data_IF_313773974340
#
_entry.id   IF_313773974340
#
_cell.length_a   1.000
_cell.length_b   1.000
_cell.length_c   1.000
_cell.angle_alpha   90.00
_cell.angle_beta   90.00
_cell.angle_gamma   90.00
#
_symmetry.space_group_name_H-M   'P 1'
#
loop_
_entity.id
_entity.type
_entity.pdbx_description
1 polymer ?
#
# COMPACT_ATOMS: atom_id res chain seq x y z
N UNK A 1 -14.64 45.16 -38.87
CA UNK A 1 -15.82 44.49 -38.77
C UNK A 1 -15.24 42.89 -39.01
N UNK A 2 -14.55 42.47 -40.16
CA UNK A 2 -14.35 40.70 -40.35
C UNK A 2 -13.03 40.64 -39.56
N UNK A 3 -11.61 41.38 -39.19
CA UNK A 3 -10.89 40.85 -38.46
C UNK A 3 -11.18 40.59 -36.96
N UNK A 4 -12.37 41.37 -36.45
CA UNK A 4 -12.61 40.92 -35.40
C UNK A 4 -12.99 39.53 -35.16
N UNK A 5 -14.56 39.38 -36.16
CA UNK A 5 -14.91 38.36 -36.27
C UNK A 5 -14.00 37.07 -36.54
N UNK A 6 -12.60 37.26 -37.00
CA UNK A 6 -11.91 36.04 -37.59
C UNK A 6 -11.38 35.59 -36.39
N UNK A 7 -10.79 36.30 -35.32
CA UNK A 7 -9.81 36.60 -33.89
C UNK A 7 -10.31 35.76 -33.09
N UNK A 8 -11.91 36.62 -33.09
CA UNK A 8 -13.11 35.74 -31.83
C UNK A 8 -13.07 34.29 -32.00
N UNK A 9 -13.66 34.11 -33.39
CA UNK A 9 -13.86 32.33 -34.43
C UNK A 9 -12.34 31.58 -33.55
N UNK A 10 -11.19 32.21 -33.86
CA UNK A 10 -10.01 31.50 -33.77
C UNK A 10 -9.78 31.20 -31.89
N UNK A 11 -10.31 32.25 -31.68
CA UNK A 11 -9.99 32.06 -29.84
C UNK A 11 -10.96 31.08 -29.59
N UNK A 12 -12.27 31.03 -30.34
CA UNK A 12 -13.21 30.18 -29.42
C UNK A 12 -13.18 28.93 -29.90
N UNK A 13 -12.55 28.69 -30.76
CA UNK A 13 -12.54 27.45 -31.73
C UNK A 13 -11.14 26.85 -31.12
N UNK A 14 -9.55 27.66 -30.78
CA UNK A 14 -8.76 26.87 -29.78
C UNK A 14 -9.12 27.05 -28.26
N UNK A 15 -10.10 27.30 -27.65
CA UNK A 15 -10.65 27.05 -26.19
C UNK A 15 -11.63 25.77 -26.35
N UNK A 16 -12.49 25.79 -27.42
CA UNK A 16 -13.12 24.89 -27.03
C UNK A 16 -12.05 23.52 -27.97
N UNK A 17 -11.06 23.49 -28.31
CA UNK A 17 -10.18 22.29 -28.84
C UNK A 17 -9.70 21.98 -27.50
N UNK A 18 -9.02 23.30 -26.69
CA UNK A 18 -8.01 22.74 -24.90
C UNK A 18 -9.08 21.95 -23.89
N UNK A 19 -10.55 22.79 -24.12
CA UNK A 19 -11.14 22.09 -23.50
C UNK A 19 -12.33 21.06 -23.26
N UNK A 20 -11.75 20.76 -24.55
CA UNK A 20 -12.16 18.97 -25.30
C UNK A 20 -11.32 17.99 -25.44
N UNK A 21 -9.63 18.31 -25.05
CA UNK A 21 -9.00 17.33 -24.69
C UNK A 21 -8.67 17.59 -23.42
N UNK A 22 -8.91 18.28 -22.70
CA UNK A 22 -9.54 17.51 -21.05
C UNK A 22 -10.45 16.74 -21.00
N UNK A 23 -11.44 17.01 -21.84
CA UNK A 23 -12.78 16.06 -21.49
C UNK A 23 -12.67 14.74 -22.74
N UNK A 24 -11.42 14.56 -22.91
CA UNK A 24 -12.02 13.04 -23.83
C UNK A 24 -10.58 12.17 -23.59
N UNK A 25 -9.97 12.44 -22.16
CA UNK A 25 -8.62 11.61 -21.94
C UNK A 25 -9.59 10.65 -21.26
N UNK A 26 -10.22 10.33 -21.11
CA UNK A 26 -11.31 9.53 -20.38
C UNK A 26 -11.81 8.01 -21.93
N UNK A 27 -11.88 8.34 -22.64
CA UNK A 27 -12.34 7.41 -23.95
C UNK A 27 -10.81 7.47 -24.79
N UNK A 28 -9.67 7.80 -24.22
CA UNK A 28 -8.48 7.30 -24.93
C UNK A 28 -7.59 6.32 -24.29
N UNK A 29 -8.21 5.95 -23.22
CA UNK A 29 -7.26 5.44 -21.92
C UNK A 29 -7.69 3.74 -22.24
N UNK A 30 -7.17 3.08 -23.28
CA UNK A 30 -7.41 1.21 -23.45
C UNK A 30 -7.42 0.99 -22.43
N UNK A 31 -6.31 1.28 -21.70
CA UNK A 31 -5.90 0.74 -20.70
C UNK A 31 -5.31 1.85 -19.38
N UNK A 32 -6.10 1.58 -18.04
CA UNK A 32 -5.07 2.43 -16.89
C UNK A 32 -3.89 2.79 -17.26
N UNK A 33 -3.17 3.60 -16.66
CA UNK A 33 -1.43 4.58 -16.98
C UNK A 33 -1.36 2.55 -15.52
N UNK A 34 -0.45 2.55 -15.40
CA UNK A 34 0.60 2.26 -14.48
C UNK A 34 0.43 2.78 -13.65
N UNK A 35 -0.69 2.27 -12.07
CA UNK A 35 -0.92 2.49 -10.87
C UNK A 35 0.12 2.59 -9.69
N UNK A 36 0.40 3.25 -9.80
CA UNK A 36 1.39 3.92 -8.29
C UNK A 36 0.67 3.55 -6.68
N UNK A 37 1.59 3.11 -6.49
CA UNK A 37 1.35 2.93 -4.86
C UNK A 37 1.23 3.97 -4.14
N UNK A 38 2.13 4.50 -4.02
CA UNK A 38 2.09 6.00 -3.42
C UNK A 38 1.21 7.02 -3.54
N UNK A 39 1.05 7.29 -5.09
CA UNK A 39 0.22 8.36 -5.61
C UNK A 39 -1.19 8.14 -5.88
N UNK A 40 -1.89 6.94 -5.95
CA UNK A 40 -2.89 6.20 -6.45
C UNK A 40 -3.77 5.61 -5.16
N UNK A 41 -3.08 4.50 -4.78
CA UNK A 41 -3.63 3.69 -3.53
C UNK A 41 -3.47 4.22 -2.02
N UNK A 42 -2.24 4.73 -1.70
CA UNK A 42 -2.00 5.88 -0.67
C UNK A 42 -3.16 6.62 -0.16
N UNK A 43 -3.29 7.43 -1.40
CA UNK A 43 -4.49 8.54 -0.61
C UNK A 43 -5.90 8.22 -0.28
N UNK A 44 -6.25 6.94 -1.35
CA UNK A 44 -7.46 6.33 -0.83
C UNK A 44 -7.81 5.75 0.15
N UNK A 45 -6.51 5.21 1.10
CA UNK A 45 -6.90 4.83 2.53
C UNK A 45 -6.57 5.23 3.35
N UNK A 46 -6.30 6.62 2.88
CA UNK A 46 -5.44 7.30 4.10
C UNK A 46 -6.14 9.01 4.29
N UNK A 47 -6.99 8.95 2.66
CA UNK A 47 -7.80 10.22 3.30
C UNK A 47 -8.63 10.58 3.97
N UNK A 48 -9.79 9.56 4.60
CA UNK A 48 -10.28 9.70 5.47
C UNK A 48 -9.94 9.91 6.92
N UNK A 49 -9.56 11.07 7.61
CA UNK A 49 -8.78 11.97 8.54
C UNK A 49 -9.07 10.98 9.44
N UNK A 50 -10.43 10.68 9.86
CA UNK A 50 -11.08 9.96 11.39
C UNK A 50 -11.26 8.59 11.31
N UNK A 51 -10.99 7.83 10.24
CA UNK A 51 -11.45 6.65 10.27
C UNK A 51 -10.94 5.24 11.59
N UNK A 52 -11.27 4.33 11.36
CA UNK A 52 -10.53 3.27 12.32
C UNK A 52 -8.95 3.04 11.98
N UNK A 53 -8.47 3.22 10.86
CA UNK A 53 -7.31 3.08 10.28
C UNK A 53 -6.48 4.65 10.37
N UNK A 54 -7.05 5.14 10.67
CA UNK A 54 -6.07 6.66 10.55
C UNK A 54 -6.65 8.04 11.66
N UNK A 55 -5.38 8.59 12.17
CA UNK A 55 -5.26 8.92 13.21
C UNK A 55 -5.66 8.77 14.40
N UNK A 56 -6.17 7.39 14.77
CA UNK A 56 -6.48 6.64 15.88
C UNK A 56 -7.68 7.36 16.62
N UNK A 57 -8.38 6.17 17.09
CA UNK A 57 -8.82 6.34 18.49
C UNK A 57 -8.88 4.90 18.84
N UNK A 58 -8.02 4.27 19.73
CA UNK A 58 -8.35 3.00 20.23
C UNK A 58 -9.00 1.79 19.88
N UNK A 59 -8.79 1.42 18.56
CA UNK A 59 -9.75 0.14 17.79
C UNK A 59 -8.50 -0.90 17.70
N UNK A 60 -8.86 -1.96 17.61
CA UNK A 60 -8.49 -3.55 17.10
C UNK A 60 -8.04 -3.31 15.68
N UNK A 61 -7.81 -2.01 14.83
CA UNK A 61 -7.74 -1.56 13.44
C UNK A 61 -6.15 -1.54 13.40
N UNK A 62 -5.32 -1.90 12.42
CA UNK A 62 -4.23 -1.29 11.79
C UNK A 62 -4.23 -0.38 11.06
N UNK A 63 -3.20 0.50 11.52
CA UNK A 63 -3.26 1.45 11.40
C UNK A 63 -2.09 1.91 9.69
N UNK A 64 -2.86 2.87 8.92
CA UNK A 64 -2.17 3.36 7.55
C UNK A 64 -2.18 4.59 7.77
N UNK A 65 -2.30 5.46 8.74
CA UNK A 65 -1.65 6.75 8.97
C UNK A 65 -1.74 7.01 10.65
N UNK A 66 -1.00 8.11 11.08
CA UNK A 66 -0.78 8.98 12.34
C UNK A 66 -0.39 10.30 11.84
N UNK A 67 -0.90 11.34 11.94
CA UNK A 67 -0.53 12.70 12.46
C UNK A 67 -0.21 12.59 10.49
N UNK A 68 0.90 13.31 10.33
CA UNK A 68 2.03 13.28 9.31
C UNK A 68 2.64 12.06 8.79
N UNK A 69 2.72 10.94 9.32
CA UNK A 69 3.06 9.85 9.41
C UNK A 69 1.98 8.60 8.64
N UNK A 70 2.53 8.27 7.26
CA UNK A 70 1.86 7.23 6.90
C UNK A 70 2.69 5.96 7.16
N UNK A 71 2.09 4.65 7.58
CA UNK A 71 2.20 3.69 7.49
C UNK A 71 2.46 2.52 6.39
N UNK A 72 3.08 2.58 4.77
CA UNK A 72 3.31 2.15 3.73
C UNK A 72 3.43 0.74 4.09
N UNK A 73 4.12 0.25 4.63
CA UNK A 73 4.34 -1.39 5.35
C UNK A 73 3.14 -1.86 5.54
N UNK A 74 2.33 -1.21 6.12
CA UNK A 74 1.04 -1.61 6.80
C UNK A 74 -0.01 -1.90 5.88
N UNK A 75 0.25 -0.70 4.75
CA UNK A 75 -1.12 -0.98 3.55
C UNK A 75 -0.49 -2.02 2.60
N UNK A 76 0.65 -1.97 2.32
CA UNK A 76 1.69 -3.05 1.33
C UNK A 76 0.96 -4.54 1.73
N UNK A 77 1.36 -4.58 3.05
CA UNK A 77 0.82 -6.18 3.64
C UNK A 77 -0.73 -5.79 4.07
N UNK A 78 -1.50 -5.52 3.17
CA UNK A 78 -2.97 -5.65 3.25
C UNK A 78 -3.37 -5.35 1.71
N UNK A 79 -2.76 -5.74 0.77
CA UNK A 79 -2.62 -5.61 -1.05
C UNK A 79 -3.60 -6.54 -0.91
N UNK A 80 -3.75 -7.73 -0.62
CA UNK A 80 -4.73 -9.05 -0.88
C UNK A 80 -6.21 -8.62 -0.46
N UNK A 81 -6.03 -7.94 1.15
CA UNK A 81 -7.26 -7.86 1.75
C UNK A 81 -8.21 -6.67 1.14
N UNK A 82 -7.55 -5.88 0.60
CA UNK A 82 -7.84 -4.42 -0.30
C UNK A 82 -8.89 -5.25 -1.54
N UNK A 83 -7.94 -6.05 -2.15
CA UNK A 83 -8.23 -6.37 -3.47
C UNK A 83 -9.50 -7.22 -3.27
N UNK A 84 -9.68 -8.20 -2.43
CA UNK A 84 -11.15 -8.97 -1.85
C UNK A 84 -11.89 -7.92 -1.63
N UNK A 85 -11.80 -6.69 -0.66
CA UNK A 85 -12.79 -5.27 -0.38
C UNK A 85 -13.30 -5.33 -1.77
N UNK A 86 -12.32 -4.95 -3.01
CA UNK A 86 -12.73 -3.66 -4.08
C UNK A 86 -13.53 -4.94 -4.77
N UNK A 87 -13.54 -5.99 -4.62
CA UNK A 87 -14.06 -7.54 -5.64
C UNK A 87 -15.10 -8.09 -5.06
N UNK A 88 -15.51 -7.61 -3.74
CA UNK A 88 -16.72 -8.36 -2.82
C UNK A 88 -17.41 -7.63 -2.13
N UNK A 89 -17.08 -6.00 -1.68
CA UNK A 89 -17.43 -4.97 -0.98
C UNK A 89 -17.35 -5.96 0.68
N UNK A 90 -16.45 -6.89 0.83
CA UNK A 90 -16.31 -7.03 2.09
C UNK A 90 -15.14 -6.68 3.08
N UNK A 91 -15.40 -5.83 3.94
CA UNK A 91 -14.74 -4.85 4.99
C UNK A 91 -14.22 -5.95 6.29
N UNK A 92 -13.05 -6.28 6.71
CA UNK A 92 -13.09 -7.52 7.49
C UNK A 92 -13.28 -6.92 8.72
N UNK A 93 -13.55 -5.93 9.05
CA UNK A 93 -14.00 -5.08 10.40
C UNK A 93 -15.43 -4.78 9.96
N UNK A 94 -15.94 -5.60 9.53
CA UNK A 94 -17.81 -5.33 9.03
C UNK A 94 -17.81 -3.47 8.67
N UNK A 95 -19.26 -3.50 8.80
CA UNK A 95 -19.57 -2.81 8.21
C UNK A 95 -20.01 -2.53 7.15
N UNK A 96 -20.99 -0.99 6.51
CA UNK A 96 -21.10 -0.90 4.86
C UNK A 96 -19.90 0.23 4.49
N UNK A 97 -18.57 -0.33 4.46
CA UNK A 97 -17.02 0.15 4.24
C UNK A 97 -16.94 -0.60 2.61
N UNK A 98 -17.25 0.41 1.77
CA UNK A 98 -16.33 0.35 0.17
C UNK A 98 -15.88 1.33 -0.42
N UNK A 99 -15.12 0.77 -1.50
CA UNK A 99 -14.23 1.43 -2.15
C UNK A 99 -15.66 1.86 -3.02
N UNK A 100 -15.05 3.09 -3.74
CA UNK A 100 -15.74 3.56 -4.71
C UNK A 100 -15.60 2.82 -6.04
N UNK A 101 -16.73 2.90 -7.21
CA UNK A 101 -16.14 1.82 -8.60
C UNK A 101 -14.55 2.58 -9.11
N UNK A 102 -14.36 3.91 -8.98
CA UNK A 102 -13.17 4.29 -9.43
C UNK A 102 -12.30 3.69 -8.85
N UNK A 103 -12.52 3.87 -7.05
CA UNK A 103 -10.95 3.30 -6.51
C UNK A 103 -11.10 1.62 -6.45
N UNK A 104 -12.04 1.12 -6.73
CA UNK A 104 -12.14 -0.67 -6.87
C UNK A 104 -11.22 -0.95 -8.04
N UNK A 105 -11.37 -0.40 -8.84
CA UNK A 105 -10.39 -0.50 -10.19
C UNK A 105 -9.26 0.02 -10.21
N UNK A 106 -8.67 1.20 -9.42
CA UNK A 106 -6.95 1.41 -8.82
C UNK A 106 -6.56 0.23 -8.19
N UNK A 107 -7.12 -0.01 -7.00
CA UNK A 107 -6.98 -1.35 -6.52
C UNK A 107 -6.54 -2.37 -7.07
N UNK A 108 -7.83 -3.06 -7.58
CA UNK A 108 -7.75 -4.48 -8.32
C UNK A 108 -6.31 -4.13 -9.17
N UNK A 109 -6.47 -3.39 -10.20
CA UNK A 109 -4.90 -2.88 -11.03
C UNK A 109 -3.86 -3.18 -10.50
N UNK A 110 -3.79 -2.37 -9.23
CA UNK A 110 -2.57 -1.86 -8.39
C UNK A 110 -2.11 -3.63 -8.52
N UNK A 111 -2.73 -4.59 -7.89
CA UNK A 111 -2.95 -5.68 -7.14
C UNK A 111 -2.41 -6.58 -8.05
N UNK A 112 -2.95 -6.36 -9.53
CA UNK A 112 -2.57 -7.55 -10.56
C UNK A 112 -1.34 -6.98 -10.78
N UNK A 113 -0.97 -5.65 -10.91
CA UNK A 113 0.54 -4.95 -11.08
C UNK A 113 1.69 -5.51 -10.11
N UNK A 114 1.43 -6.83 -9.00
CA UNK A 114 2.17 -6.89 -8.12
C UNK A 114 2.22 -6.64 -7.05
N UNK A 115 1.03 -5.36 -6.68
CA UNK A 115 1.24 -5.19 -5.37
C UNK A 115 2.29 -3.87 -5.03
N UNK A 116 3.46 -3.37 -5.86
CA UNK A 116 4.44 -3.15 -5.52
C UNK A 116 4.43 -1.89 -4.73
N UNK A 117 5.34 -1.75 -3.90
CA UNK A 117 5.93 -0.05 -3.31
C UNK A 117 6.81 0.61 -4.62
N UNK A 118 6.25 1.61 -5.10
CA UNK A 118 7.17 2.86 -6.19
C UNK A 118 8.00 3.75 -5.69
N UNK A 119 8.07 3.51 -4.14
CA UNK A 119 8.87 4.49 -3.24
C UNK A 119 9.90 3.77 -3.38
N UNK A 120 11.53 4.56 -3.57
CA UNK A 120 13.11 4.25 -3.28
C UNK A 120 12.85 3.59 -2.01
N UNK A 121 13.98 2.27 -2.97
CA UNK A 121 14.13 1.70 -1.38
C UNK A 121 14.97 2.21 -0.41
N UNK A 122 14.95 1.44 1.05
CA UNK A 122 15.63 2.35 1.82
C UNK A 122 17.99 1.46 2.09
N UNK A 123 18.28 2.39 2.29
CA UNK A 123 20.03 1.83 2.36
C UNK A 123 19.39 1.54 3.77
N UNK A 124 19.69 0.36 3.97
CA UNK A 124 19.63 -0.43 5.78
C UNK A 124 21.42 -0.19 5.95
N UNK A 125 21.61 0.77 7.62
CA UNK A 125 23.08 0.56 7.60
C UNK A 125 23.23 0.49 9.18
N UNK A 126 24.15 0.24 9.85
CA UNK A 126 24.41 -0.17 11.00
C UNK A 126 23.78 -1.19 11.54
N UNK A 127 24.09 -1.28 12.85
CA UNK A 127 23.60 -2.80 13.80
C UNK A 127 22.48 -2.56 13.69
N UNK A 128 21.56 -3.33 12.79
CA UNK A 128 20.05 -3.98 13.19
C UNK A 128 19.36 -4.60 14.18
N UNK A 129 18.71 -4.11 15.06
CA UNK A 129 18.57 -5.41 16.16
C UNK A 129 17.28 -5.79 16.22
N UNK A 130 16.45 -6.47 16.87
CA UNK A 130 15.38 -6.80 17.31
C UNK A 130 14.49 -6.24 17.64
N UNK A 131 15.14 -5.11 19.12
CA UNK A 131 14.21 -4.76 19.70
C UNK A 131 13.92 -3.47 19.01
N UNK A 132 15.02 -2.81 18.62
CA UNK A 132 14.61 -0.89 17.87
C UNK A 132 14.10 -1.36 16.58
N UNK A 133 14.60 -2.49 15.61
CA UNK A 133 14.50 -2.18 13.89
C UNK A 133 12.96 -3.46 13.90
N UNK A 134 13.26 -4.78 14.39
CA UNK A 134 12.53 -5.81 13.37
C UNK A 134 11.08 -5.81 14.32
N UNK A 135 11.04 -5.31 16.09
CA UNK A 135 9.93 -5.25 16.72
C UNK A 135 8.81 -4.27 16.32
N UNK A 136 9.12 -2.85 16.15
CA UNK A 136 8.38 -1.93 15.45
C UNK A 136 7.69 -2.24 13.98
N UNK A 137 8.44 -2.87 13.29
CA UNK A 137 8.15 -3.64 11.97
C UNK A 137 6.63 -4.24 12.03
N UNK A 138 7.36 -5.55 12.95
CA UNK A 138 6.44 -6.32 13.50
C UNK A 138 5.60 -5.78 13.86
N UNK A 139 5.38 -5.20 15.22
CA UNK A 139 3.77 -4.59 15.43
C UNK A 139 3.45 -3.34 14.54
N UNK A 140 3.76 -2.95 13.80
CA UNK A 140 2.79 -1.64 12.85
C UNK A 140 2.17 -2.58 11.55
N UNK A 141 3.52 -3.39 10.88
CA UNK A 141 3.30 -4.34 9.62
C UNK A 141 2.76 -5.39 9.89
N UNK A 142 2.91 -6.27 10.60
CA UNK A 142 3.13 -7.61 10.51
C UNK A 142 1.79 -8.51 11.46
N UNK A 143 1.61 -7.62 12.89
CA UNK A 143 0.86 -7.33 13.81
C UNK A 143 -0.45 -7.41 13.23
N UNK A 144 -1.66 -7.45 13.59
CA UNK A 144 -2.49 -6.80 13.22
C UNK A 144 -3.38 -7.89 13.96
N UNK A 145 -5.34 -7.61 14.01
CA UNK A 145 -6.20 -8.42 14.70
C UNK A 145 -6.52 -9.37 13.76
N UNK A 146 -6.26 -9.62 12.73
CA UNK A 146 -6.62 -10.57 11.43
C UNK A 146 -5.50 -11.73 11.40
N UNK A 147 -4.45 -11.22 11.55
CA UNK A 147 -2.64 -11.55 11.24
C UNK A 147 -2.65 -11.97 12.57
N UNK A 148 -1.18 -11.89 13.11
CA UNK A 148 -0.04 -12.02 13.57
C UNK A 148 -0.71 -11.53 15.77
N UNK A 149 -1.76 -10.79 15.65
CA UNK A 149 -2.34 -10.12 16.98
C UNK A 149 -3.75 -10.63 16.23
N UNK A 150 -4.11 -11.89 15.92
CA UNK A 150 -5.58 -12.55 16.54
C UNK A 150 -5.44 -14.04 15.90
N UNK A 151 -5.80 -14.38 14.48
CA UNK A 151 -5.80 -15.60 14.14
C UNK A 151 -5.08 -16.38 14.05
N UNK A 152 -3.28 -15.86 14.10
CA UNK A 152 -2.13 -16.51 13.77
C UNK A 152 -1.11 -16.05 14.81
N UNK A 153 -0.44 -17.00 15.02
CA UNK A 153 0.38 -17.34 16.03
C UNK A 153 1.66 -15.67 16.21
N UNK A 154 1.32 -15.03 17.40
CA UNK A 154 1.87 -14.35 17.98
C UNK A 154 3.74 -14.04 18.13
N UNK A 155 4.19 -13.77 17.41
CA UNK A 155 5.84 -14.05 16.99
C UNK A 155 6.50 -13.06 18.20
N UNK A 156 7.33 -13.59 18.94
CA UNK A 156 8.54 -12.74 19.54
C UNK A 156 9.69 -13.52 18.87
N UNK A 157 10.75 -12.66 19.57
CA UNK A 157 12.19 -12.88 18.79
C UNK A 157 12.55 -14.11 18.97
N UNK A 158 12.42 -14.90 19.73
CA UNK A 158 13.09 -16.57 19.96
C UNK A 158 12.05 -17.39 18.65
N UNK A 159 10.76 -17.13 18.38
CA UNK A 159 10.01 -17.93 17.22
C UNK A 159 10.45 -16.79 16.12
N UNK A 160 10.78 -16.06 15.91
CA UNK A 160 10.91 -15.10 15.02
C UNK A 160 12.61 -16.00 14.29
N UNK A 161 13.40 -16.23 15.30
CA UNK A 161 14.98 -16.80 15.29
C UNK A 161 14.49 -18.26 14.75
N UNK A 162 13.97 -19.17 15.29
CA UNK A 162 13.14 -20.20 14.85
C UNK A 162 13.01 -20.52 13.35
N UNK A 163 12.50 -19.55 13.11
CA UNK A 163 11.21 -19.68 11.40
C UNK A 163 12.37 -18.38 11.02
N UNK A 164 13.87 -18.66 10.97
CA UNK A 164 15.06 -18.22 9.53
C UNK A 164 14.62 -18.32 8.49
N UNK A 165 14.74 -19.66 8.06
CA UNK A 165 14.54 -19.89 6.87
C UNK A 165 13.05 -19.61 6.06
N UNK A 166 12.11 -19.19 6.88
CA UNK A 166 10.79 -18.95 6.44
C UNK A 166 11.02 -17.29 6.08
N UNK A 167 11.62 -16.68 7.29
CA UNK A 167 11.46 -15.07 7.03
C UNK A 167 12.50 -14.77 6.23
N UNK A 168 13.72 -15.71 5.29
CA UNK A 168 14.57 -15.45 4.41
C UNK A 168 13.68 -15.31 3.03
N UNK A 169 12.62 -16.99 3.36
CA UNK A 169 12.92 -16.72 1.77
C UNK A 169 11.17 -16.01 1.33
N UNK A 170 10.84 -15.22 2.27
CA UNK A 170 9.41 -14.55 2.52
C UNK A 170 9.93 -12.70 2.31
N UNK A 171 11.24 -12.64 2.67
CA UNK A 171 12.30 -11.18 2.15
C UNK A 171 12.88 -11.21 0.70
N UNK A 172 13.14 -12.30 0.77
CA UNK A 172 13.70 -12.43 -0.50
C UNK A 172 12.97 -12.62 -1.51
N UNK A 173 11.84 -12.62 -1.58
CA UNK A 173 10.69 -12.30 -2.79
C UNK A 173 9.61 -11.27 -2.28
N UNK A 174 9.87 -10.31 -1.43
CA UNK A 174 8.87 -9.11 -1.17
C UNK A 174 8.02 -9.74 -0.26
N UNK A 175 7.93 -11.05 0.32
CA UNK A 175 6.41 -11.29 0.28
C UNK A 175 5.42 -12.06 -0.54
N UNK A 176 6.03 -12.43 -1.86
CA UNK A 176 5.47 -13.03 -2.93
C UNK A 176 5.26 -14.60 -2.46
N UNK A 177 6.33 -15.21 -1.53
CA UNK A 177 6.13 -16.66 -1.52
C UNK A 177 7.13 -16.64 -0.20
N UNK A 178 6.82 -17.53 0.12
CA UNK A 178 7.46 -17.97 1.93
C UNK A 178 6.39 -17.61 3.36
N UNK A 179 5.27 -16.95 3.29
CA UNK A 179 4.76 -16.52 4.26
C UNK A 179 3.66 -17.88 4.46
N UNK A 180 3.52 -18.54 5.44
CA UNK A 180 2.33 -19.57 5.49
C UNK A 180 0.76 -19.24 5.15
N UNK A 181 0.70 -18.15 5.61
CA UNK A 181 -0.56 -17.57 5.67
C UNK A 181 -0.87 -16.87 3.96
N UNK A 182 0.15 -17.15 2.55
CA UNK A 182 -0.17 -17.33 1.82
C UNK A 182 0.60 -15.25 1.15
N UNK A 183 0.29 -15.15 0.40
CA UNK A 183 0.92 -13.89 -0.31
C UNK A 183 0.98 -12.62 0.17
N UNK A 184 2.01 -11.90 0.76
CA UNK A 184 1.72 -10.51 0.71
C UNK A 184 2.72 -9.73 -0.11
N UNK A 185 2.75 -7.87 0.39
CA UNK A 185 3.36 -7.30 -0.34
C UNK A 185 4.08 -6.75 0.94
N UNK A 186 5.33 -6.63 0.82
CA UNK A 186 5.84 -5.97 1.55
C UNK A 186 7.35 -5.32 1.20
N UNK A 187 7.51 -3.75 2.03
CA UNK A 187 8.50 -3.00 0.48
C UNK A 187 10.10 -3.46 1.15
N UNK A 188 10.81 -3.07 -0.01
CA UNK A 188 12.12 -3.64 -0.18
C UNK A 188 12.65 -2.74 0.91
N UNK A 189 12.63 -1.88 1.36
CA UNK A 189 12.94 -1.39 3.06
C UNK A 189 12.93 -2.69 3.92
N UNK A 190 11.26 -3.25 4.16
CA UNK A 190 10.86 -4.02 5.07
C UNK A 190 11.78 -5.14 4.98
N UNK A 191 12.06 -5.23 3.66
CA UNK A 191 12.70 -6.74 3.37
C UNK A 191 13.85 -6.85 3.75
N UNK A 192 14.69 -5.58 3.21
CA UNK A 192 16.32 -5.26 3.67
C UNK A 192 16.19 -5.29 5.07
N UNK A 193 15.74 -5.06 5.57
CA UNK A 193 16.05 -4.54 7.25
C UNK A 193 15.80 -6.00 8.07
N UNK A 194 14.67 -7.09 7.46
CA UNK A 194 15.37 -8.00 7.91
C UNK A 194 15.98 -9.01 7.43
N UNK A 195 16.20 -8.74 6.20
CA UNK A 195 17.58 -9.71 5.67
C UNK A 195 18.80 -9.10 6.37
N UNK A 196 19.34 -8.30 6.09
CA UNK A 196 20.13 -7.45 7.32
C UNK A 196 20.44 -7.84 8.70
N UNK A 197 19.65 -7.81 9.62
CA UNK A 197 19.04 -8.71 10.74
C UNK A 197 19.95 -9.96 10.85
N UNK A 198 19.02 -11.10 9.96
CA UNK A 198 19.35 -12.25 9.73
C UNK A 198 20.76 -12.78 9.27
N UNK A 199 21.52 -11.73 8.38
CA UNK A 199 23.06 -11.57 8.08
C UNK A 199 23.56 -11.42 9.62
N UNK A 200 23.73 -11.01 10.16
CA UNK A 200 24.23 -9.97 11.34
C UNK A 200 23.86 -11.01 12.16
N UNK A 201 23.32 -12.23 12.25
CA UNK A 201 23.40 -13.28 13.22
C UNK A 201 22.30 -12.93 14.32
N UNK A 202 20.94 -12.54 13.80
CA UNK A 202 19.74 -11.63 15.02
C UNK A 202 19.89 -11.59 16.26
N UNK A 203 21.13 -10.01 16.24
CA UNK A 203 21.01 -9.87 16.95
C UNK A 203 19.57 -8.93 18.27
N UNK A 204 19.57 -9.34 19.58
CA UNK A 204 18.36 -8.94 19.94
C UNK A 204 17.93 -7.33 20.47
#
# INVERSE_FOLDING_TARGET
MKKRIITAAMVTSMMVYLLSSCYRNKEDILALPKVSFRGDVVPIVTAGGCGCHNNGIGTRAVQFSHYDTVFYDAILARAFVMDTMARFDRHPGGGVISFTDFQKKIITKWVQEGAKDDGGGCTVTGTIKYSTNIFPIYSTTCKGSTCHGGLAVTLDYNKMVAKKSVLQAMMNSGGNNGHPGGTISLSSCTSNTFLEWIAQGQPQ
#
